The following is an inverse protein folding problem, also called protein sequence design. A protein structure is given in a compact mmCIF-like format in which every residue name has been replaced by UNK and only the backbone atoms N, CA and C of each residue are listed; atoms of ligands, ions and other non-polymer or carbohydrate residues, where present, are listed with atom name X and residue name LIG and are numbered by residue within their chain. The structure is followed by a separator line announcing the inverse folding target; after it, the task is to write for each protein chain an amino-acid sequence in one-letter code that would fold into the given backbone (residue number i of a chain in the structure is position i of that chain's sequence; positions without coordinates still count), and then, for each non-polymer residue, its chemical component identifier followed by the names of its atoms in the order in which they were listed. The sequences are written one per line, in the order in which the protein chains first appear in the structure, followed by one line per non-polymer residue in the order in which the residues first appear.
data_IF_000734268696
#
_entry.id   IF_000734268696
#
_cell.length_a   1.000
_cell.length_b   1.000
_cell.length_c   1.000
_cell.angle_alpha   90.00
_cell.angle_beta   90.00
_cell.angle_gamma   90.00
#
_symmetry.space_group_name_H-M   'P 1'
#
loop_
_entity.id
_entity.type
_entity.pdbx_description
1 polymer ?
#
# COMPACT_ATOMS: atom_id res chain seq x y z
N UNK A 1 41.55 12.90 21.48
CA UNK A 1 40.21 12.33 21.56
C UNK A 1 38.52 13.48 22.15
N UNK A 2 37.76 13.51 21.31
CA UNK A 2 37.21 14.42 21.09
C UNK A 2 35.68 13.64 20.84
N UNK A 3 35.02 13.06 21.84
CA UNK A 3 33.71 12.37 21.32
C UNK A 3 32.87 13.46 21.02
N UNK A 4 32.54 13.62 19.85
CA UNK A 4 31.07 14.38 19.50
C UNK A 4 29.92 13.37 19.52
N UNK A 5 29.18 14.16 20.61
CA UNK A 5 27.84 13.23 20.97
C UNK A 5 26.89 13.26 19.51
N UNK A 6 27.10 11.93 19.26
CA UNK A 6 25.91 11.77 17.81
C UNK A 6 24.58 12.46 18.72
N UNK A 7 23.84 13.28 18.39
CA UNK A 7 22.63 14.31 18.38
C UNK A 7 21.75 12.69 18.79
N UNK A 8 21.04 12.81 20.11
CA UNK A 8 19.95 12.15 20.14
C UNK A 8 18.62 11.92 19.45
N UNK A 9 18.37 11.01 18.58
CA UNK A 9 17.35 10.74 17.37
C UNK A 9 16.03 10.16 17.94
N UNK A 10 15.83 11.59 18.43
CA UNK A 10 13.84 11.54 19.07
C UNK A 10 13.58 12.20 18.37
N UNK A 11 13.18 11.60 17.17
CA UNK A 11 12.08 11.91 16.15
C UNK A 11 10.90 11.08 15.89
N UNK A 12 9.73 11.54 16.75
CA UNK A 12 8.52 11.02 15.99
C UNK A 12 8.42 11.51 14.73
N UNK A 13 8.09 10.49 13.70
CA UNK A 13 7.82 10.48 12.10
C UNK A 13 6.73 11.74 12.15
N UNK A 14 6.97 12.53 12.00
CA UNK A 14 6.41 14.22 11.75
C UNK A 14 5.98 14.54 10.25
N UNK A 15 4.22 13.96 9.75
CA UNK A 15 3.78 14.29 8.81
C UNK A 15 4.36 15.29 7.95
N UNK A 16 4.46 16.60 8.66
CA UNK A 16 5.12 18.06 7.70
C UNK A 16 6.73 17.49 7.03
N UNK A 17 7.06 16.89 7.86
CA UNK A 17 8.44 16.63 7.00
C UNK A 17 8.13 15.57 5.84
N UNK A 18 7.51 14.43 6.06
CA UNK A 18 6.97 13.60 4.98
C UNK A 18 6.75 14.74 3.81
N UNK A 19 5.41 15.40 4.00
CA UNK A 19 5.02 16.85 3.18
C UNK A 19 6.15 17.31 2.63
N UNK A 20 7.16 17.92 3.26
CA UNK A 20 8.43 18.61 2.93
C UNK A 20 8.96 18.08 2.18
N UNK A 21 9.40 16.55 1.86
CA UNK A 21 10.21 15.45 1.14
C UNK A 21 9.33 15.59 -0.05
N UNK A 22 8.17 15.02 -0.12
CA UNK A 22 6.91 14.96 -1.33
C UNK A 22 6.99 16.09 -2.08
N UNK A 23 6.77 17.35 -1.15
CA UNK A 23 6.88 19.02 -2.22
C UNK A 23 8.29 19.12 -2.66
N UNK A 24 9.16 18.70 -1.81
CA UNK A 24 10.90 18.85 -2.41
C UNK A 24 11.40 17.83 -4.13
N UNK A 25 10.34 17.16 -3.96
CA UNK A 25 10.29 16.59 -5.15
C UNK A 25 9.12 17.29 -6.40
N UNK A 26 9.30 17.80 -7.51
CA UNK A 26 9.07 18.62 -8.14
C UNK A 26 8.14 17.82 -9.01
N UNK A 27 7.05 17.68 -8.64
CA UNK A 27 6.46 16.83 -9.15
C UNK A 27 5.74 17.37 -10.56
N UNK A 28 5.57 16.86 -11.37
CA UNK A 28 5.03 17.56 -13.16
C UNK A 28 3.50 17.49 -12.83
N UNK A 29 3.00 18.77 -11.73
CA UNK A 29 1.84 19.13 -11.30
C UNK A 29 1.29 19.18 -12.16
N UNK A 30 1.36 19.75 -13.45
CA UNK A 30 0.11 19.47 -14.78
C UNK A 30 -0.52 18.50 -15.09
N UNK A 31 0.60 17.45 -15.30
CA UNK A 31 0.65 16.18 -15.52
C UNK A 31 -0.30 15.35 -14.28
N UNK A 32 -0.45 15.68 -12.96
CA UNK A 32 -0.48 15.26 -12.07
C UNK A 32 -2.61 15.52 -12.03
N UNK A 33 -2.37 16.57 -12.18
CA UNK A 33 -3.41 17.46 -12.11
C UNK A 33 -4.80 16.33 -13.46
N UNK A 34 -3.81 16.74 -14.95
CA UNK A 34 -4.72 16.03 -16.05
C UNK A 34 -5.29 14.10 -14.96
N UNK A 35 -4.06 13.73 -14.83
CA UNK A 35 -4.74 12.40 -15.13
C UNK A 35 -5.27 12.03 -13.56
N UNK A 36 -5.83 12.85 -12.49
CA UNK A 36 -6.78 13.20 -11.37
C UNK A 36 -7.86 13.30 -12.22
N UNK A 37 -7.79 14.11 -13.27
CA UNK A 37 -9.39 14.89 -13.80
C UNK A 37 -9.93 13.74 -14.92
N UNK A 38 -8.50 12.98 -15.32
CA UNK A 38 -9.47 11.08 -15.82
C UNK A 38 -9.70 10.38 -15.41
N UNK A 39 -9.02 10.61 -13.95
CA UNK A 39 -9.52 9.60 -13.37
C UNK A 39 -11.02 9.65 -12.38
N UNK A 40 -11.47 10.84 -12.39
CA UNK A 40 -12.54 11.28 -11.88
C UNK A 40 -13.49 11.21 -12.96
N UNK A 41 -13.49 11.45 -14.49
CA UNK A 41 -14.24 11.20 -14.97
C UNK A 41 -14.29 9.13 -15.68
N UNK A 42 -13.33 8.90 -15.43
CA UNK A 42 -13.41 7.48 -15.56
C UNK A 42 -14.15 6.47 -14.32
N UNK A 43 -14.12 7.50 -12.91
CA UNK A 43 -14.75 6.81 -11.69
C UNK A 43 -16.24 7.03 -12.26
N UNK A 44 -16.74 8.34 -12.52
CA UNK A 44 -18.00 9.19 -13.50
C UNK A 44 -18.57 7.93 -14.40
N UNK A 45 -17.89 7.31 -15.31
CA UNK A 45 -18.34 6.06 -16.11
C UNK A 45 -18.77 4.78 -15.59
N UNK A 46 -17.52 4.47 -14.50
CA UNK A 46 -17.98 3.27 -14.00
C UNK A 46 -19.33 3.36 -13.12
N UNK A 47 -19.84 4.69 -12.48
CA UNK A 47 -21.54 4.43 -12.35
C UNK A 47 -22.18 4.22 -13.02
N UNK A 48 -22.28 4.51 -13.82
CA UNK A 48 -23.31 3.84 -15.06
C UNK A 48 -23.90 2.59 -14.80
N UNK A 49 -22.61 1.55 -14.70
CA UNK A 49 -23.42 0.15 -14.65
C UNK A 49 -24.08 0.20 -13.34
N UNK A 50 -24.05 0.60 -12.55
CA UNK A 50 -25.03 0.18 -11.05
C UNK A 50 -26.70 1.12 -11.44
N UNK A 51 -25.92 2.57 -11.90
CA UNK A 51 -27.38 3.38 -12.34
C UNK A 51 -28.37 2.55 -13.23
N UNK A 52 -27.48 1.72 -14.48
CA UNK A 52 -28.59 1.40 -15.34
C UNK A 52 -29.41 0.27 -14.29
N UNK A 53 -28.37 -0.32 -13.66
CA UNK A 53 -29.10 -1.80 -12.92
C UNK A 53 -29.95 -1.53 -12.31
N UNK A 54 -30.06 -0.54 -11.38
CA UNK A 54 -31.08 0.55 -10.66
C UNK A 54 -32.37 0.83 -11.61
N UNK A 55 -32.40 1.70 -12.47
CA UNK A 55 -33.39 1.99 -13.66
C UNK A 55 -33.93 0.43 -13.94
N UNK A 56 -33.23 -0.67 -14.80
CA UNK A 56 -33.80 -1.91 -15.04
C UNK A 56 -34.69 -2.69 -13.95
N UNK A 57 -34.39 -2.11 -12.52
CA UNK A 57 -34.78 -3.03 -11.45
C UNK A 57 -36.34 -2.25 -11.20
N UNK A 58 -36.04 -0.60 -10.86
CA UNK A 58 -37.47 0.47 -11.02
C UNK A 58 -38.38 0.05 -12.24
N UNK A 59 -37.97 -0.27 -13.06
CA UNK A 59 -38.71 0.03 -14.56
C UNK A 59 -39.10 -1.53 -14.84
N UNK A 60 -40.03 -2.11 -13.55
CA UNK A 60 -40.34 -3.06 -13.60
C UNK A 60 -40.60 -4.31 -15.17
N UNK A 61 -39.59 -4.28 -15.84
CA UNK A 61 -39.65 -5.70 -16.93
C UNK A 61 -38.10 -5.62 -17.91
N UNK A 62 -37.60 -6.83 -17.68
CA UNK A 62 -36.62 -7.35 -18.68
C UNK A 62 -36.58 -6.81 -19.60
N UNK A 63 -38.48 -6.72 -20.05
CA UNK A 63 -38.84 -6.70 -21.44
C UNK A 63 -38.38 -5.58 -22.86
N UNK A 64 -37.78 -4.43 -21.79
CA UNK A 64 -37.21 -3.14 -22.52
C UNK A 64 -35.96 -2.54 -22.59
N UNK A 65 -34.73 -3.83 -22.64
CA UNK A 65 -33.23 -3.14 -23.02
C UNK A 65 -33.19 -2.59 -24.25
N UNK A 66 -33.39 -1.40 -24.30
CA UNK A 66 -33.39 -0.32 -25.53
C UNK A 66 -31.80 -0.19 -25.97
N UNK A 67 -32.17 -0.41 -27.26
CA UNK A 67 -30.86 -0.25 -28.04
C UNK A 67 -29.82 1.18 -27.70
N UNK A 68 -30.63 2.17 -27.30
CA UNK A 68 -30.01 3.50 -26.30
C UNK A 68 -29.51 2.75 -25.10
N UNK A 69 -29.84 1.80 -24.29
CA UNK A 69 -29.07 1.60 -23.23
C UNK A 69 -27.38 0.68 -23.56
N UNK A 70 -27.50 -0.06 -24.45
CA UNK A 70 -26.74 -1.02 -25.02
C UNK A 70 -25.47 -0.18 -25.85
N UNK A 71 -26.06 1.44 -26.41
CA UNK A 71 -25.13 2.06 -26.94
C UNK A 71 -24.37 3.13 -25.70
N UNK A 72 -24.90 3.59 -24.91
CA UNK A 72 -24.58 4.25 -23.65
C UNK A 72 -23.85 3.26 -22.64
N UNK A 73 -23.83 1.86 -22.35
CA UNK A 73 -23.07 0.83 -21.71
C UNK A 73 -21.69 0.48 -22.68
N UNK A 74 -21.69 0.55 -23.58
CA UNK A 74 -20.67 0.52 -24.35
C UNK A 74 -19.62 1.74 -24.60
N UNK A 75 -20.36 2.31 -24.84
CA UNK A 75 -19.94 4.14 -24.79
C UNK A 75 -19.24 4.01 -23.25
N UNK A 76 -19.49 4.31 -22.57
CA UNK A 76 -18.85 4.40 -20.76
C UNK A 76 -18.03 3.41 -20.85
N UNK A 77 -18.33 1.89 -21.25
CA UNK A 77 -16.71 1.17 -20.89
C UNK A 77 -15.43 1.19 -22.03
N UNK A 78 -15.84 1.96 -22.75
CA UNK A 78 -15.06 2.24 -24.00
C UNK A 78 -14.07 3.78 -23.35
N UNK A 79 -15.10 4.70 -22.72
CA UNK A 79 -14.74 5.55 -21.85
C UNK A 79 -13.75 5.05 -20.43
N UNK A 80 -14.33 4.37 -19.96
CA UNK A 80 -13.57 3.87 -19.14
C UNK A 80 -12.04 3.08 -19.34
N UNK A 81 -12.14 2.04 -20.20
CA UNK A 81 -10.91 1.40 -20.61
C UNK A 81 -10.08 2.45 -20.76
N UNK A 82 -10.30 3.63 -22.65
CA UNK A 82 -9.48 4.77 -22.74
C UNK A 82 -9.06 5.63 -21.36
N UNK A 83 -9.85 5.74 -20.69
CA UNK A 83 -9.08 7.24 -19.82
C UNK A 83 -8.87 6.83 -18.69
N UNK A 84 -9.36 5.51 -18.54
CA UNK A 84 -8.65 4.73 -17.49
C UNK A 84 -7.66 4.72 -17.17
N UNK A 85 -6.96 3.82 -18.08
CA UNK A 85 -6.16 3.54 -18.75
C UNK A 85 -4.74 4.42 -18.68
N UNK A 86 -4.89 5.96 -19.52
CA UNK A 86 -3.95 6.87 -20.06
C UNK A 86 -4.33 7.19 -18.60
N UNK A 87 -5.65 7.65 -17.75
CA UNK A 87 -5.08 8.61 -16.36
C UNK A 87 -4.11 8.09 -15.29
N UNK A 88 -4.68 6.31 -15.36
CA UNK A 88 -3.86 5.40 -14.19
C UNK A 88 -2.24 5.83 -14.95
N UNK A 89 -2.09 5.41 -16.04
CA UNK A 89 -0.68 5.25 -16.64
C UNK A 89 0.19 6.69 -16.31
N UNK A 90 -0.97 8.28 -16.48
CA UNK A 90 -0.30 9.41 -16.34
C UNK A 90 0.30 9.78 -14.47
N UNK A 91 -0.81 8.44 -13.90
CA UNK A 91 -0.84 8.72 -12.35
C UNK A 91 0.59 8.05 -11.68
N UNK A 92 0.43 7.23 -12.67
CA UNK A 92 1.40 5.95 -12.16
C UNK A 92 3.42 6.74 -12.60
N UNK A 93 3.27 7.21 -13.29
CA UNK A 93 4.52 7.88 -14.50
C UNK A 93 5.05 9.23 -13.16
N UNK A 94 4.13 9.81 -12.80
CA UNK A 94 4.08 11.20 -11.65
C UNK A 94 4.75 10.59 -10.45
N UNK A 95 4.35 9.33 -9.84
CA UNK A 95 4.13 8.76 -8.61
C UNK A 95 5.50 7.95 -9.22
N UNK A 96 6.19 7.40 -9.73
CA UNK A 96 7.30 6.72 -10.20
C UNK A 96 8.46 7.82 -10.46
N UNK A 97 8.17 9.04 -10.94
CA UNK A 97 8.69 9.92 -11.36
C UNK A 97 9.22 10.59 -9.99
N UNK A 98 8.27 10.01 -9.05
CA UNK A 98 8.53 11.48 -8.00
C UNK A 98 9.86 10.35 -7.01
N UNK A 99 9.33 9.03 -7.05
CA UNK A 99 10.25 8.62 -6.31
C UNK A 99 11.68 8.26 -6.58
N UNK A 100 12.03 8.39 -8.31
CA UNK A 100 13.21 8.51 -8.63
C UNK A 100 13.92 9.75 -7.99
N UNK A 101 13.37 10.96 -7.96
CA UNK A 101 14.10 12.10 -7.70
C UNK A 101 14.38 12.10 -6.09
N UNK A 102 13.68 11.11 -5.20
CA UNK A 102 13.88 10.51 -3.85
C UNK A 102 15.20 9.99 -3.70
N UNK A 103 15.17 8.75 -5.00
CA UNK A 103 16.01 8.19 -4.64
C UNK A 103 17.31 8.48 -5.32
N UNK A 104 17.45 9.72 -6.00
CA UNK A 104 18.23 10.11 -6.37
C UNK A 104 19.20 11.10 -4.95
N UNK A 105 18.05 11.90 -4.35
CA UNK A 105 18.51 12.34 -3.18
C UNK A 105 18.96 11.72 -2.50
N UNK A 106 18.51 10.72 -2.08
CA UNK A 106 19.29 9.73 -1.06
C UNK A 106 20.06 9.08 -1.47
N UNK A 107 20.64 8.41 -2.64
CA UNK A 107 21.50 8.25 -3.14
C UNK A 107 22.67 9.50 -2.71
N UNK A 108 22.76 10.62 -3.31
CA UNK A 108 23.44 11.83 -2.96
C UNK A 108 23.71 12.09 -1.69
N UNK A 109 22.94 11.91 -0.90
CA UNK A 109 22.83 12.00 0.14
C UNK A 109 23.71 10.94 1.41
N UNK A 110 23.71 9.50 1.09
CA UNK A 110 24.48 8.06 1.51
C UNK A 110 26.13 8.64 1.17
N UNK A 111 26.47 8.99 -0.49
CA UNK A 111 27.46 9.33 -0.59
C UNK A 111 28.60 10.51 -0.03
N UNK A 112 27.71 11.49 0.83
CA UNK A 112 28.25 12.34 1.03
C UNK A 112 28.27 12.23 2.64
N UNK A 113 28.09 10.80 3.07
CA UNK A 113 28.68 11.08 4.80
C UNK A 113 29.86 10.84 4.84
N UNK A 114 30.21 10.87 6.12
CA UNK A 114 31.45 11.10 6.64
C UNK A 114 32.27 9.47 7.20
N UNK A 115 33.80 8.92 6.64
CA UNK A 115 34.03 7.57 6.47
C UNK A 115 33.63 7.41 8.15
N UNK A 116 33.80 8.35 8.78
CA UNK A 116 33.74 7.88 10.50
C UNK A 116 32.11 6.92 10.73
N UNK A 117 30.95 7.74 9.97
CA UNK A 117 29.56 7.34 9.92
C UNK A 117 29.63 5.62 9.79
N UNK A 118 30.59 5.19 8.70
CA UNK A 118 30.94 3.62 8.07
C UNK A 118 31.48 2.45 8.83
N UNK A 119 32.77 3.82 9.78
CA UNK A 119 33.95 2.38 10.80
C UNK A 119 32.81 2.43 11.97
N UNK A 120 32.32 3.45 12.21
CA UNK A 120 31.29 2.69 13.80
C UNK A 120 30.48 1.50 13.67
N UNK A 121 30.72 1.21 12.37
CA UNK A 121 28.96 0.24 11.77
C UNK A 121 29.66 -1.10 11.16
N UNK A 122 30.57 -2.18 11.97
CA UNK A 122 31.77 -3.21 11.72
C UNK A 122 30.76 -4.29 10.14
N UNK A 123 31.67 -3.96 9.09
CA UNK A 123 32.07 -5.02 8.07
C UNK A 123 32.35 -6.08 8.20
N UNK A 124 30.51 -6.90 8.66
CA UNK A 124 30.80 -8.64 8.43
C UNK A 124 29.35 -8.90 8.61
N UNK A 125 28.41 -8.63 9.05
CA UNK A 125 27.25 -8.45 9.60
C UNK A 125 26.19 -7.31 8.82
N UNK A 126 27.45 -6.20 8.81
CA UNK A 126 26.96 -4.56 7.87
C UNK A 126 26.80 -4.89 6.75
N UNK A 127 27.54 -5.48 5.89
CA UNK A 127 27.58 -5.42 4.70
C UNK A 127 26.30 -6.32 3.92
N UNK A 128 25.91 -6.99 4.80
CA UNK A 128 24.59 -7.98 4.60
C UNK A 128 23.40 -6.99 5.20
N UNK A 129 23.09 -6.50 5.90
CA UNK A 129 21.94 -5.54 6.67
C UNK A 129 22.34 -4.02 5.89
N UNK A 130 23.57 -3.54 5.52
CA UNK A 130 23.51 -2.36 4.53
C UNK A 130 22.83 -3.03 3.19
N UNK A 131 22.97 -4.06 2.72
CA UNK A 131 22.49 -4.49 1.20
C UNK A 131 21.36 -4.75 1.41
N UNK A 132 20.40 -5.53 2.68
CA UNK A 132 19.43 -5.78 2.61
C UNK A 132 18.48 -4.60 2.80
N UNK A 133 19.11 -3.65 3.99
CA UNK A 133 18.31 -2.15 4.44
C UNK A 133 18.04 -1.64 3.36
N UNK A 134 19.36 -1.43 2.16
CA UNK A 134 18.83 -0.66 1.12
C UNK A 134 18.05 -1.04 0.46
N UNK A 135 18.01 -2.21 -0.06
CA UNK A 135 16.94 -2.94 -0.90
C UNK A 135 15.77 -2.76 -0.44
N UNK A 136 15.55 -2.72 1.02
CA UNK A 136 13.91 -2.60 1.44
C UNK A 136 13.48 -0.91 1.42
N UNK A 137 14.87 -0.05 1.91
CA UNK A 137 14.40 1.42 1.06
C UNK A 137 14.16 1.52 -0.53
N UNK A 138 14.92 1.05 -1.22
CA UNK A 138 15.02 0.65 -2.17
C UNK A 138 13.46 0.62 -2.18
N UNK A 139 12.87 -0.46 -2.38
CA UNK A 139 11.96 -1.10 -2.53
C UNK A 139 10.67 -0.61 -2.08
N UNK A 140 10.55 0.03 -0.62
CA UNK A 140 9.77 1.49 -0.42
C UNK A 140 9.63 2.33 -1.11
N UNK A 141 10.81 2.57 -1.53
CA UNK A 141 10.99 3.74 -2.08
C UNK A 141 10.26 3.65 -4.01
N UNK A 142 10.65 2.60 -4.58
CA UNK A 142 10.37 2.29 -5.87
C UNK A 142 9.23 1.46 -6.25
N UNK A 143 8.64 0.79 -5.33
CA UNK A 143 7.64 0.11 -5.54
C UNK A 143 6.17 0.57 -4.30
N UNK A 144 6.47 0.50 -2.77
CA UNK A 144 5.51 0.96 -2.34
C UNK A 144 4.82 2.26 -1.85
N UNK A 145 5.61 3.25 -2.43
CA UNK A 145 5.52 4.87 -2.10
C UNK A 145 4.54 5.05 -3.50
N UNK A 146 5.13 4.93 -4.85
CA UNK A 146 4.32 5.23 -5.85
C UNK A 146 2.59 4.12 -5.92
N UNK A 147 2.71 3.18 -5.06
CA UNK A 147 1.42 2.36 -5.01
C UNK A 147 0.74 3.34 -3.71
N UNK A 148 1.52 4.01 -2.87
CA UNK A 148 0.77 4.14 -1.77
C UNK A 148 0.18 5.81 -1.97
N UNK A 149 0.75 6.35 -2.88
CA UNK A 149 0.16 7.83 -2.98
C UNK A 149 -0.72 7.37 -4.43
N UNK A 150 -0.24 6.88 -5.58
CA UNK A 150 -2.03 6.74 -6.32
C UNK A 150 -2.71 6.24 -5.41
N UNK A 151 -2.61 4.85 -4.64
CA UNK A 151 -4.11 4.59 -4.10
C UNK A 151 -4.87 5.56 -3.04
N UNK A 152 -3.90 6.55 -2.43
CA UNK A 152 -4.28 7.77 -1.53
C UNK A 152 -5.20 8.61 -2.77
N UNK A 153 -4.84 8.56 -3.56
CA UNK A 153 -5.79 9.19 -4.44
C UNK A 153 -6.91 8.88 -5.51
N UNK A 154 -6.69 7.61 -5.67
CA UNK A 154 -8.08 7.11 -5.99
C UNK A 154 -8.46 6.66 -5.26
N UNK A 155 -8.54 6.51 -3.62
CA UNK A 155 -9.25 6.61 -2.45
C UNK A 155 -9.89 8.07 -2.50
N UNK A 156 -8.82 9.14 -2.16
CA UNK A 156 -9.85 9.90 -1.77
C UNK A 156 -10.93 10.98 -3.08
N UNK A 157 -10.13 10.47 -4.41
CA UNK A 157 -11.54 10.56 -5.77
C UNK A 157 -12.68 9.84 -5.77
N UNK A 158 -12.39 8.66 -5.35
CA UNK A 158 -13.39 7.52 -5.07
C UNK A 158 -14.45 8.33 -3.99
N UNK A 159 -13.92 8.98 -2.59
CA UNK A 159 -14.76 9.01 -1.89
C UNK A 159 -15.70 10.10 -2.40
N UNK A 160 -14.65 11.43 -2.42
CA UNK A 160 -15.48 12.53 -2.99
C UNK A 160 -16.72 12.29 -3.99
N UNK A 161 -16.37 11.35 -5.18
CA UNK A 161 -17.38 10.81 -6.19
C UNK A 161 -18.91 10.10 -5.47
N UNK A 162 -18.38 9.00 -4.36
CA UNK A 162 -19.47 8.33 -3.60
C UNK A 162 -20.53 9.64 -2.84
N UNK A 163 -19.94 10.26 -2.20
CA UNK A 163 -20.72 11.50 -0.88
C UNK A 163 -21.44 12.62 -2.12
N UNK A 164 -21.03 12.86 -3.58
CA UNK A 164 -21.33 13.64 -4.06
C UNK A 164 -23.01 13.07 -5.34
N UNK A 165 -22.56 11.61 -4.58
CA UNK A 165 -23.63 10.68 -5.44
C UNK A 165 -24.93 10.65 -4.92
N UNK A 166 -24.93 10.16 -3.52
CA UNK A 166 -25.15 10.08 -2.46
C UNK A 166 -24.95 10.11 -0.98
N UNK A 167 -24.81 11.15 -0.12
CA UNK A 167 -24.03 11.72 0.78
C UNK A 167 -24.91 10.54 1.96
N UNK A 168 -26.50 10.26 1.83
CA UNK A 168 -27.19 9.84 2.68
C UNK A 168 -26.54 8.25 2.98
N UNK A 169 -26.70 7.50 1.90
CA UNK A 169 -26.27 6.01 1.93
C UNK A 169 -24.73 6.48 2.41
N UNK A 170 -23.44 6.82 1.43
CA UNK A 170 -22.24 7.04 2.01
C UNK A 170 -21.68 7.23 3.42
N UNK A 171 -22.51 7.88 4.02
CA UNK A 171 -22.18 8.54 5.07
C UNK A 171 -22.60 7.17 6.35
N UNK A 172 -23.87 6.80 5.99
CA UNK A 172 -24.54 5.78 6.43
C UNK A 172 -22.96 4.33 6.59
N UNK A 173 -23.02 4.19 5.23
CA UNK A 173 -21.91 3.23 5.26
C UNK A 173 -20.31 3.28 5.70
N UNK A 174 -20.41 4.66 5.75
CA UNK A 174 -18.97 5.42 6.60
C UNK A 174 -19.28 4.88 7.94
N UNK A 175 -20.06 5.10 8.67
CA UNK A 175 -20.45 4.74 10.08
C UNK A 175 -20.60 3.10 10.50
N UNK A 176 -20.75 2.58 9.76
CA UNK A 176 -21.06 1.09 9.72
C UNK A 176 -19.72 0.47 9.14
N UNK A 177 -19.37 0.69 8.83
CA UNK A 177 -17.83 0.23 8.45
C UNK A 177 -16.57 0.04 9.41
N UNK A 178 -16.26 1.48 9.87
CA UNK A 178 -15.50 1.43 11.44
C UNK A 178 -15.99 0.15 12.53
N UNK A 179 -17.27 0.52 12.39
CA UNK A 179 -18.23 -0.34 13.47
C UNK A 179 -17.73 -1.76 13.34
N UNK A 180 -17.75 -2.65 12.06
CA UNK A 180 -17.47 -3.73 11.81
C UNK A 180 -16.31 -3.96 12.42
N UNK A 181 -15.33 -3.27 11.73
CA UNK A 181 -13.93 -3.33 11.95
C UNK A 181 -13.21 -3.19 13.40
N UNK A 182 -14.11 -2.56 14.08
CA UNK A 182 -14.06 -2.62 15.83
C UNK A 182 -14.10 -4.23 16.01
N UNK A 183 -15.23 -4.69 15.91
CA UNK A 183 -15.56 -5.58 16.04
C UNK A 183 -14.83 -6.94 15.72
N UNK A 184 -14.27 -7.05 14.34
CA UNK A 184 -13.08 -7.67 13.60
C UNK A 184 -11.77 -7.67 14.41
N UNK A 185 -11.58 -6.72 14.42
CA UNK A 185 -9.95 -6.33 15.30
C UNK A 185 -9.55 -7.32 16.04
N UNK A 186 -10.54 -7.67 17.69
CA UNK A 186 -10.38 -7.84 18.83
C UNK A 186 -10.60 -9.77 17.79
N UNK A 187 -11.54 -10.17 17.58
CA UNK A 187 -11.60 -11.58 16.86
C UNK A 187 -9.81 -12.10 15.73
N UNK A 188 -9.74 -11.00 15.03
CA UNK A 188 -8.41 -11.15 14.61
C UNK A 188 -6.95 -11.35 15.24
N UNK A 189 -7.41 -10.22 16.62
CA UNK A 189 -6.11 -10.66 17.23
C UNK A 189 -6.13 -12.25 18.24
N UNK A 190 -7.46 -12.47 18.46
CA UNK A 190 -7.73 -13.81 19.04
C UNK A 190 -7.19 -15.03 17.84
N UNK A 191 -7.59 -14.76 16.93
CA UNK A 191 -7.61 -15.80 15.55
C UNK A 191 -5.59 -15.91 15.53
N UNK A 192 -4.92 -14.92 15.56
CA UNK A 192 -3.34 -14.69 15.51
C UNK A 192 -2.81 -15.06 16.08
N UNK A 193 -3.23 -15.51 18.06
CA UNK A 193 -2.80 -15.67 19.04
C UNK A 193 -3.07 -17.40 18.83
N UNK A 194 -4.07 -17.93 18.61
CA UNK A 194 -4.73 -19.49 18.26
C UNK A 194 -3.57 -19.52 17.43
N UNK A 195 -3.40 -18.99 15.71
CA UNK A 195 -2.70 -19.77 15.07
C UNK A 195 -0.96 -19.63 15.57
N UNK A 196 -0.31 -19.13 16.26
CA UNK A 196 1.24 -18.90 16.71
C UNK A 196 1.08 -20.19 17.71
N UNK A 197 -0.44 -20.65 18.64
CA UNK A 197 -0.12 -21.56 19.85
C UNK A 197 -0.34 -22.54 19.12
N UNK A 198 -1.14 -23.00 17.72
CA UNK A 198 -1.49 -24.20 17.25
C UNK A 198 0.09 -24.39 16.21
N UNK A 199 0.97 -23.37 15.45
CA UNK A 199 2.10 -23.72 14.99
C UNK A 199 2.92 -24.08 16.21
N UNK A 200 3.26 -23.03 17.41
CA UNK A 200 4.05 -24.21 18.50
C UNK A 200 3.75 -25.03 19.05
N UNK A 201 2.60 -25.48 19.23
CA UNK A 201 1.95 -27.11 18.94
C UNK A 201 2.34 -28.05 18.50
N UNK A 202 2.59 -28.00 17.04
CA UNK A 202 2.94 -28.59 16.07
C UNK A 202 4.61 -28.47 15.80
N UNK A 203 5.16 -27.80 16.46
CA UNK A 203 6.61 -27.51 16.15
C UNK A 203 7.56 -28.49 16.95
N UNK A 204 7.24 -28.80 18.34
CA UNK A 204 7.19 -29.17 19.72
C UNK A 204 7.60 -31.16 19.04
N UNK A 205 6.14 -31.93 19.02
CA UNK A 205 6.53 -33.30 18.34
C UNK A 205 7.32 -33.55 17.01
N UNK A 206 7.58 -32.61 16.26
CA UNK A 206 8.22 -32.62 14.72
C UNK A 206 10.02 -32.44 15.13
N UNK A 207 10.14 -31.61 16.21
CA UNK A 207 11.40 -31.55 16.62
C UNK A 207 11.81 -33.17 17.51
N UNK A 208 11.12 -33.71 18.70
CA UNK A 208 11.37 -34.57 18.99
C UNK A 208 11.45 -36.15 17.96
N UNK A 209 11.03 -35.83 16.99
CA UNK A 209 11.01 -36.82 16.20
C UNK A 209 12.89 -36.49 14.77
N UNK A 210 12.57 -35.29 14.77
CA UNK A 210 13.51 -35.10 14.30
C UNK A 210 15.38 -35.34 15.20
N UNK A 211 14.79 -35.16 16.67
CA UNK A 211 16.23 -35.17 17.21
C UNK A 211 17.17 -37.03 17.17
N UNK A 212 18.35 -36.47 17.28
CA UNK A 212 19.28 -38.02 17.38
C UNK A 212 19.15 -38.24 18.87
N UNK A 213 18.49 -40.05 18.27
CA UNK A 213 18.48 -40.53 19.62
C UNK A 213 19.59 -40.37 20.68
N UNK A 214 19.48 -39.96 21.69
CA UNK A 214 20.12 -40.05 22.93
C UNK A 214 20.77 -41.73 22.84
N UNK A 215 22.23 -41.80 23.20
CA UNK A 215 23.27 -43.07 22.90
C UNK A 215 22.64 -43.45 24.47
N UNK A 216 21.89 -44.12 24.48
CA UNK A 216 21.65 -44.73 26.43
C UNK A 216 22.64 -45.92 26.47
N UNK A 217 23.54 -45.07 27.38
CA UNK A 217 24.92 -45.65 27.41
C UNK A 217 24.33 -47.04 28.67
N UNK A 218 24.16 -47.76 27.54
CA UNK A 218 24.24 -49.52 28.24
C UNK A 218 25.51 -49.81 29.31
N UNK A 219 25.49 -50.05 30.98
CA UNK A 219 26.56 -50.43 31.35
C UNK A 219 26.79 -51.70 30.71
N UNK A 220 28.25 -51.83 30.32
CA UNK A 220 28.81 -52.66 30.14
C UNK A 220 28.67 -53.68 31.24
N UNK A 221 28.02 -55.24 31.09
CA UNK A 221 27.92 -56.29 31.93
C UNK A 221 29.68 -56.89 31.84
N UNK A 222 30.05 -56.69 32.73
CA UNK A 222 31.15 -57.66 32.48
C UNK A 222 31.06 -58.81 32.82
#
# INVERSE_FOLDING_TARGET
MMRRDLPKRTGTFKFKDFLQLINSVNPKKALFLLGMLLSLVTSGASLVVPQLTKKLVDTSGLSKIDSKMLVVLILAFVIQLGFGTIGGYILRYVGESSVKTLLEKLWAHLLRLPVDYFDDHKSGESSSRLVNDTSVIKDLITAQFPNFITGAIQLIGSMVILFFMDWKMASLMFGVVPIIVLILLPIGKIMSRLGRKLQAANFKPQQLISMPMPAKNFPKFV
#
